data_IF_929781615193
#
_entry.id   IF_929781615193
#
_cell.length_a   1.000
_cell.length_b   1.000
_cell.length_c   1.000
_cell.angle_alpha   90.00
_cell.angle_beta   90.00
_cell.angle_gamma   90.00
#
_symmetry.space_group_name_H-M   'P 1'
#
loop_
_entity.id
_entity.type
_entity.pdbx_description
1 polymer ?
#
# COMPACT_ATOMS: atom_id res chain seq x y z
N UNK A 1 -19.43 -0.07 17.88
CA UNK A 1 -18.81 0.60 16.63
C UNK A 1 -17.70 1.38 16.75
N UNK A 2 -17.40 1.91 17.68
CA UNK A 2 -15.87 2.66 18.21
C UNK A 2 -14.78 1.62 18.03
N UNK A 3 -14.46 0.30 18.59
CA UNK A 3 -13.72 -0.61 18.37
C UNK A 3 -13.46 -0.57 16.81
N UNK A 4 -14.28 -0.99 15.90
CA UNK A 4 -13.97 -0.65 14.66
C UNK A 4 -13.75 0.24 14.24
N UNK A 5 -13.98 1.42 14.06
CA UNK A 5 -13.46 2.52 13.21
C UNK A 5 -12.20 2.71 14.04
N UNK A 6 -11.88 2.33 15.32
CA UNK A 6 -10.11 2.45 15.93
C UNK A 6 -9.35 1.59 14.81
N UNK A 7 -9.80 0.35 15.11
CA UNK A 7 -9.38 -0.98 14.20
C UNK A 7 -8.39 -0.42 12.87
N UNK A 8 -9.85 0.37 12.14
CA UNK A 8 -10.24 0.65 10.77
C UNK A 8 -8.83 1.91 10.53
N UNK A 9 -9.02 2.95 11.39
CA UNK A 9 -8.38 3.70 11.18
C UNK A 9 -6.43 3.19 11.41
N UNK A 10 -6.14 2.62 12.43
CA UNK A 10 -5.02 2.01 12.75
C UNK A 10 -4.60 1.28 11.53
N UNK A 11 -5.34 0.64 11.10
CA UNK A 11 -4.76 -0.19 9.88
C UNK A 11 -4.77 0.54 8.41
N UNK A 12 -5.44 1.71 8.24
CA UNK A 12 -4.91 2.56 7.01
C UNK A 12 -3.77 3.49 7.98
N UNK A 13 -3.45 3.63 8.84
CA UNK A 13 -2.35 4.39 9.68
C UNK A 13 -0.69 3.57 9.26
N UNK A 14 -0.86 2.29 9.86
CA UNK A 14 -0.21 1.13 9.29
C UNK A 14 0.39 1.27 7.74
N UNK A 15 -0.83 0.83 6.87
CA UNK A 15 -0.50 0.40 5.63
C UNK A 15 -0.02 2.31 4.87
N UNK A 16 -0.58 3.48 5.01
CA UNK A 16 -0.17 4.68 4.64
C UNK A 16 1.16 5.27 5.29
N UNK A 17 1.40 4.95 6.58
CA UNK A 17 2.65 5.17 7.03
C UNK A 17 3.64 4.51 6.82
N UNK A 18 3.64 3.47 7.00
CA UNK A 18 5.05 2.22 6.55
C UNK A 18 5.24 2.64 4.81
N UNK A 19 4.01 2.78 3.99
CA UNK A 19 4.44 2.91 2.48
C UNK A 19 5.36 4.38 2.61
N UNK A 20 4.75 5.66 3.29
CA UNK A 20 5.69 6.60 3.21
C UNK A 20 6.67 6.80 4.03
N UNK A 21 7.49 5.79 5.12
CA UNK A 21 8.24 5.56 5.61
C UNK A 21 9.40 4.55 4.52
N UNK A 22 9.30 3.84 3.76
CA UNK A 22 9.48 3.40 2.72
C UNK A 22 9.75 4.25 1.65
N UNK A 23 9.26 4.60 1.17
CA UNK A 23 9.22 5.84 -0.16
C UNK A 23 10.18 7.21 -0.02
N UNK A 24 10.04 7.62 1.63
CA UNK A 24 10.72 9.07 1.95
C UNK A 24 11.94 8.85 2.62
N UNK A 25 11.92 7.79 4.15
CA UNK A 25 13.16 7.52 4.66
C UNK A 25 13.67 6.43 4.23
N UNK A 26 13.56 5.25 4.13
CA UNK A 26 14.35 4.01 3.94
C UNK A 26 15.24 4.05 2.26
N UNK A 27 14.09 4.33 1.42
CA UNK A 27 14.58 4.28 0.22
C UNK A 27 15.59 5.52 0.10
N UNK A 28 15.86 6.83 0.10
CA UNK A 28 16.57 7.69 0.73
C UNK A 28 17.80 7.79 1.06
N UNK A 29 17.38 6.94 2.65
CA UNK A 29 18.24 6.68 3.63
C UNK A 29 19.34 5.52 3.10
N UNK A 30 18.93 4.91 2.08
CA UNK A 30 20.05 4.13 1.62
C UNK A 30 20.88 4.03 0.40
N UNK A 31 20.97 5.65 -0.07
CA UNK A 31 21.35 6.04 -1.17
C UNK A 31 22.90 5.75 -1.33
N UNK A 32 23.91 6.26 0.34
CA UNK A 32 25.12 5.97 0.06
C UNK A 32 25.40 4.74 0.12
N UNK A 33 24.38 3.63 0.49
CA UNK A 33 25.16 2.50 0.71
C UNK A 33 25.30 1.67 -0.73
N UNK A 34 26.51 0.47 -0.33
CA UNK A 34 26.44 -0.38 -1.82
C UNK A 34 25.85 -0.94 -2.49
N UNK A 35 25.67 -1.69 -3.87
CA UNK A 35 24.75 -1.41 -4.24
C UNK A 35 23.64 -3.42 -3.52
N UNK A 36 24.57 -4.03 -3.04
CA UNK A 36 23.99 -5.21 -2.47
C UNK A 36 23.54 -4.60 -1.25
N UNK A 37 24.41 -4.19 -0.25
CA UNK A 37 23.72 -3.55 1.56
C UNK A 37 22.74 -3.31 1.01
N UNK A 38 22.41 -2.02 0.23
CA UNK A 38 21.14 -1.75 -0.02
C UNK A 38 19.52 -2.74 -0.58
N UNK A 39 19.94 -3.48 -1.53
CA UNK A 39 19.39 -4.43 -1.92
C UNK A 39 19.02 -5.29 -0.66
N UNK A 40 19.71 -5.74 0.20
CA UNK A 40 18.99 -6.60 1.31
C UNK A 40 18.72 -6.34 2.15
N UNK A 41 19.08 -4.56 2.32
CA UNK A 41 17.91 -3.92 3.63
C UNK A 41 16.88 -3.82 3.16
N UNK A 42 16.79 -3.41 2.05
CA UNK A 42 15.34 -3.46 1.10
C UNK A 42 14.56 -4.02 1.00
N UNK A 43 15.22 -5.73 0.60
CA UNK A 43 14.70 -6.95 0.61
C UNK A 43 13.61 -7.49 1.62
N UNK A 44 14.38 -7.59 2.88
CA UNK A 44 14.22 -7.75 4.13
C UNK A 44 13.50 -6.54 5.03
N UNK A 45 13.10 -5.33 4.62
CA UNK A 45 12.55 -4.61 5.17
C UNK A 45 10.77 -4.66 4.46
N UNK A 46 11.08 -4.46 3.34
CA UNK A 46 9.92 -4.43 2.64
C UNK A 46 9.44 -5.65 2.45
N UNK A 47 9.92 -6.71 2.63
CA UNK A 47 9.80 -8.11 3.05
C UNK A 47 8.79 -8.33 3.78
N UNK A 48 9.30 -8.00 5.46
CA UNK A 48 8.43 -7.61 6.48
C UNK A 48 7.04 -7.08 6.23
N UNK A 49 7.36 -5.76 5.97
CA UNK A 49 6.34 -4.64 5.87
C UNK A 49 5.05 -5.17 4.56
N UNK A 50 5.63 -6.28 3.88
CA UNK A 50 4.64 -6.55 3.40
C UNK A 50 3.44 -7.47 3.85
N UNK A 51 4.09 -8.32 4.64
CA UNK A 51 3.24 -9.11 5.53
C UNK A 51 2.59 -8.27 6.51
N UNK A 52 3.31 -6.87 7.33
CA UNK A 52 1.89 -6.12 7.78
C UNK A 52 1.22 -5.76 6.85
N UNK A 53 1.66 -5.04 6.43
CA UNK A 53 0.59 -4.29 5.10
C UNK A 53 -0.40 -5.04 4.89
N UNK A 54 -0.19 -5.70 3.99
CA UNK A 54 -1.44 -7.21 3.90
C UNK A 54 -2.37 -7.41 4.90
N UNK A 55 -2.01 -7.55 6.17
CA UNK A 55 -2.34 -8.02 7.01
C UNK A 55 -3.01 -6.62 7.57
N UNK A 56 -2.88 -5.14 7.71
CA UNK A 56 -3.77 -4.00 7.74
C UNK A 56 -4.18 -3.92 6.75
N UNK A 57 -4.28 -4.06 5.56
CA UNK A 57 -5.03 -4.10 4.36
C UNK A 57 -6.26 -4.60 4.26
N UNK A 58 -6.51 -6.08 4.78
CA UNK A 58 -7.51 -7.07 5.21
C UNK A 58 -8.08 -6.46 6.33
N UNK A 59 -7.61 -6.48 7.48
CA UNK A 59 -8.38 -5.62 8.27
C UNK A 59 -9.20 -4.53 8.07
N UNK A 60 -8.39 -3.37 7.37
CA UNK A 60 -9.10 -2.60 6.84
C UNK A 60 -10.27 -2.17 5.46
N UNK A 61 -10.17 -3.84 4.91
CA UNK A 61 -11.22 -4.19 4.39
C UNK A 61 -12.17 -4.62 4.69
N UNK A 62 -12.14 -5.31 5.66
CA UNK A 62 -12.99 -6.09 6.53
C UNK A 62 -14.02 -4.69 7.40
N UNK A 63 -13.29 -3.98 8.61
CA UNK A 63 -13.94 -3.11 8.85
C UNK A 63 -14.48 -2.24 8.56
N UNK A 64 -14.02 -1.86 6.92
CA UNK A 64 -14.69 -0.86 5.66
C UNK A 64 -16.22 -1.26 5.57
N UNK A 65 -16.24 -2.49 5.18
CA UNK A 65 -17.18 -2.76 4.46
C UNK A 65 -18.45 -2.91 5.60
N UNK A 66 -17.88 -3.49 7.11
CA UNK A 66 -18.72 -3.56 7.87
C UNK A 66 -19.32 -2.41 8.49
N UNK A 67 -18.61 -1.70 8.24
CA UNK A 67 -19.10 0.25 9.04
C UNK A 67 -19.68 0.77 7.85
N UNK A 68 -19.48 0.33 6.40
CA UNK A 68 -20.49 1.00 5.30
C UNK A 68 -21.84 0.28 5.36
N UNK A 69 -22.02 -1.13 5.95
CA UNK A 69 -23.10 -1.83 5.88
C UNK A 69 -23.97 -1.35 7.45
N UNK A 70 -23.60 -1.46 8.04
CA UNK A 70 -23.83 -0.77 9.49
C UNK A 70 -24.35 0.53 9.51
N UNK A 71 -23.61 1.66 8.82
CA UNK A 71 -23.83 2.78 9.01
C UNK A 71 -24.90 3.32 7.97
N UNK A 72 -25.59 2.26 6.88
CA UNK A 72 -26.43 1.99 6.03
C UNK A 72 -26.19 3.22 4.52
N UNK A 73 -24.45 3.05 4.28
CA UNK A 73 -24.09 4.23 3.64
C UNK A 73 -23.91 3.34 2.05
N UNK A 74 -24.32 1.85 1.81
CA UNK A 74 -24.48 1.35 0.95
C UNK A 74 -25.24 1.44 -0.46
N UNK A 75 -26.43 2.87 -0.20
CA UNK A 75 -26.37 3.48 -1.21
C UNK A 75 -25.74 4.51 -1.78
N UNK A 76 -24.77 5.05 -0.76
CA UNK A 76 -24.14 6.64 -1.63
C UNK A 76 -23.03 6.39 -2.78
N UNK A 77 -23.43 6.71 -3.70
CA UNK A 77 -22.35 6.37 -4.94
C UNK A 77 -20.49 6.63 -4.67
N UNK A 78 -20.57 7.59 -2.86
CA UNK A 78 -18.91 7.39 -2.56
C UNK A 78 -18.43 6.15 -1.86
N UNK A 79 -19.39 5.51 -1.60
CA UNK A 79 -18.63 4.06 -1.08
C UNK A 79 -18.73 3.28 -2.58
N UNK A 80 -19.46 3.23 -3.34
CA UNK A 80 -19.17 2.23 -4.69
C UNK A 80 -17.58 2.83 -5.47
N UNK A 81 -17.40 4.04 -5.60
CA UNK A 81 -15.77 4.74 -5.80
C UNK A 81 -14.85 4.36 -5.14
N UNK A 82 -15.52 4.28 -3.59
CA UNK A 82 -14.28 4.39 -2.97
C UNK A 82 -14.30 2.77 -2.75
N UNK A 83 -14.72 1.24 -2.72
CA UNK A 83 -14.86 0.55 -3.54
C UNK A 83 -14.04 -0.10 -4.45
N UNK A 84 -14.16 0.72 -5.48
CA UNK A 84 -13.14 0.70 -6.72
C UNK A 84 -11.87 1.03 -6.79
N UNK A 85 -11.59 2.34 -5.69
CA UNK A 85 -10.46 2.32 -5.55
C UNK A 85 -9.72 1.63 -4.65
N UNK A 86 -10.42 0.57 -3.66
CA UNK A 86 -9.43 -0.01 -3.15
C UNK A 86 -9.30 -1.11 -3.63
N UNK A 87 -10.33 -1.70 -5.01
CA UNK A 87 -9.78 -2.64 -5.61
C UNK A 87 -8.84 -2.47 -6.71
N UNK A 88 -8.86 -1.32 -7.24
CA UNK A 88 -7.60 -0.69 -7.80
C UNK A 88 -6.27 -1.33 -6.83
N UNK A 89 -6.29 -0.68 -5.55
CA UNK A 89 -5.00 -0.52 -4.65
C UNK A 89 -4.53 -2.00 -5.10
N UNK A 90 -5.69 -2.90 -4.31
CA UNK A 90 -5.20 -4.06 -4.27
C UNK A 90 -4.65 -4.92 -5.32
N UNK A 91 -4.98 -4.34 -6.60
CA UNK A 91 -4.16 -5.13 -7.62
C UNK A 91 -2.88 -4.41 -7.93
N UNK A 92 -2.74 -3.02 -7.95
CA UNK A 92 -1.70 -2.12 -8.51
C UNK A 92 -0.56 -2.90 -7.17
N UNK A 93 -1.01 -3.20 -5.88
CA UNK A 93 -0.34 -3.49 -4.50
C UNK A 93 -0.02 -4.97 -4.60
N UNK A 94 -0.40 -5.77 -4.94
CA UNK A 94 -0.55 -7.25 -5.62
C UNK A 94 0.77 -7.66 -6.78
N UNK A 95 0.83 -6.61 -7.30
CA UNK A 95 1.42 -6.72 -9.14
C UNK A 95 2.54 -6.54 -8.55
N UNK A 96 2.97 -4.92 -7.75
CA UNK A 96 4.09 -4.39 -7.04
C UNK A 96 4.37 -5.72 -6.05
N UNK A 97 4.43 -6.25 -5.39
CA UNK A 97 4.58 -7.35 -4.59
C UNK A 97 5.15 -8.25 -4.64
N UNK A 98 4.13 -8.71 -5.46
CA UNK A 98 4.58 -10.11 -5.73
C UNK A 98 4.78 -10.59 -7.89
N UNK A 99 4.88 -9.60 -8.09
CA UNK A 99 5.41 -9.91 -9.65
C UNK A 99 6.66 -8.97 -9.85
N UNK A 100 6.53 -7.46 -9.45
CA UNK A 100 7.43 -6.59 -9.99
C UNK A 100 8.79 -6.59 -9.76
N UNK A 101 8.41 -6.73 -8.00
CA UNK A 101 9.41 -6.55 -6.85
C UNK A 101 10.26 -7.98 -6.93
N UNK A 102 10.11 -9.50 -7.03
CA UNK A 102 10.69 -10.46 -7.35
C UNK A 102 11.32 -10.58 -8.51
N UNK A 103 10.88 -10.03 -9.63
CA UNK A 103 11.41 -9.64 -11.04
C UNK A 103 12.30 -8.96 -11.05
N UNK A 104 12.29 -7.80 -10.20
CA UNK A 104 13.21 -6.96 -9.95
C UNK A 104 14.55 -7.66 -9.50
N UNK A 105 14.52 -8.39 -8.63
CA UNK A 105 15.60 -8.50 -7.38
C UNK A 105 16.24 -10.07 -8.15
N UNK A 106 15.36 -10.60 -9.42
CA UNK A 106 15.75 -11.54 -9.77
C UNK A 106 17.24 -10.92 -11.17
N UNK A 107 17.01 -9.77 -11.84
CA UNK A 107 17.51 -9.19 -12.57
C UNK A 107 18.50 -8.59 -12.41
N UNK A 108 18.38 -7.94 -10.91
CA UNK A 108 19.36 -7.41 -10.29
C UNK A 108 20.77 -8.25 -10.07
N UNK A 109 20.08 -9.76 -9.78
CA UNK A 109 21.08 -10.85 -9.19
C UNK A 109 21.45 -11.75 -10.75
N UNK A 110 21.04 -11.23 -11.60
CA UNK A 110 21.22 -11.95 -13.29
C UNK A 110 22.82 -10.86 -13.92
N UNK A 111 22.24 -9.59 -13.28
CA UNK A 111 23.22 -8.63 -13.95
C UNK A 111 22.72 -8.09 -15.09
N UNK A 112 22.05 -8.39 -15.19
CA UNK A 112 20.70 -7.61 -16.43
C UNK A 112 20.39 -6.41 -16.32
N UNK A 113 20.20 -5.44 -16.92
CA UNK A 113 19.14 -4.30 -16.78
C UNK A 113 18.36 -4.03 -16.48
N UNK A 114 17.75 -3.57 -15.33
CA UNK A 114 16.46 -3.57 -14.50
C UNK A 114 15.35 -2.15 -14.75
N UNK A 115 15.83 -1.80 -15.55
CA UNK A 115 15.68 0.12 -16.05
C UNK A 115 14.52 -0.02 -15.67
N UNK A 116 13.40 -1.02 -16.85
CA UNK A 116 11.98 -0.89 -16.66
C UNK A 116 11.49 -1.35 -15.55
N UNK A 117 11.90 -2.50 -15.32
CA UNK A 117 11.22 -3.05 -13.81
C UNK A 117 11.38 -2.21 -12.19
N UNK A 118 12.27 -1.63 -12.60
CA UNK A 118 12.81 -0.52 -11.75
C UNK A 118 11.83 0.62 -11.71
N UNK A 119 11.92 1.51 -12.60
CA UNK A 119 10.80 2.26 -13.00
C UNK A 119 9.34 1.96 -12.97
N UNK A 120 8.89 0.78 -13.46
CA UNK A 120 7.58 0.46 -12.77
C UNK A 120 7.15 -0.10 -11.31
N UNK A 121 8.21 -0.86 -10.47
CA UNK A 121 8.23 -0.59 -9.15
C UNK A 121 7.77 0.51 -8.58
N UNK A 122 8.86 1.25 -8.96
CA UNK A 122 8.67 2.89 -8.70
C UNK A 122 7.15 3.73 -8.72
N UNK A 123 6.43 3.35 -10.09
CA UNK A 123 5.18 4.19 -10.34
C UNK A 123 4.26 3.23 -9.72
N UNK A 124 4.04 2.22 -10.01
CA UNK A 124 3.13 1.56 -9.14
C UNK A 124 3.22 1.28 -7.20
N UNK A 125 4.57 1.97 -6.90
CA UNK A 125 4.00 2.41 -5.06
C UNK A 125 3.69 3.01 -5.15
N UNK A 126 4.56 4.31 -5.80
CA UNK A 126 3.38 5.77 -5.46
C UNK A 126 2.31 6.50 -6.25
N UNK A 127 1.52 5.18 -7.60
CA UNK A 127 0.20 5.06 -7.48
C UNK A 127 -0.58 4.18 -6.14
N UNK A 128 0.20 3.29 -5.98
CA UNK A 128 -0.81 2.63 -4.83
C UNK A 128 -0.95 4.01 -3.43
N UNK A 129 0.46 4.49 -3.12
CA UNK A 129 0.19 5.00 -1.84
C UNK A 129 -0.82 6.18 -2.28
N UNK A 130 -0.75 6.88 -3.63
CA UNK A 130 -1.27 7.98 -4.02
C UNK A 130 -3.32 7.53 -3.56
N UNK A 131 -3.36 6.51 -4.29
CA UNK A 131 -4.55 5.80 -4.45
C UNK A 131 -4.94 5.60 -2.39
N UNK A 132 -4.15 5.29 -2.20
CA UNK A 132 -4.32 4.83 -0.55
C UNK A 132 -4.86 6.45 0.23
N UNK A 133 -3.92 7.52 -0.08
CA UNK A 133 -4.39 8.85 0.10
C UNK A 133 -5.77 9.26 0.08
N UNK A 134 -6.27 8.95 -1.53
CA UNK A 134 -7.08 9.47 -1.91
C UNK A 134 -8.78 8.17 -1.23
N UNK A 135 -8.40 7.53 -1.10
CA UNK A 135 -9.32 6.41 0.13
C UNK A 135 -9.50 6.83 0.94
N UNK A 136 -8.86 7.32 1.74
CA UNK A 136 -8.59 8.13 3.19
C UNK A 136 -9.38 8.86 2.96
N UNK A 137 -9.49 10.10 2.09
CA UNK A 137 -10.03 11.20 1.81
C UNK A 137 -11.44 10.38 1.57
N UNK A 138 -11.92 10.06 1.09
CA UNK A 138 -13.09 9.68 0.55
C UNK A 138 -13.59 8.92 1.76
N UNK A 139 -12.96 8.49 2.72
CA UNK A 139 -13.88 7.82 4.08
C UNK A 139 -13.89 9.20 4.68
N UNK A 140 -13.08 10.32 4.69
CA UNK A 140 -13.25 11.49 5.71
C UNK A 140 -14.76 12.08 5.10
N UNK A 141 -14.86 12.08 3.84
CA UNK A 141 -16.17 12.90 3.07
C UNK A 141 -17.66 12.27 3.24
N UNK A 142 -17.21 10.75 3.52
CA UNK A 142 -18.34 10.06 4.00
C UNK A 142 -19.12 10.89 5.53
N UNK A 143 -18.12 10.35 6.58
CA UNK A 143 -18.36 11.14 7.66
C UNK A 143 -19.14 12.36 8.18
N UNK A 144 -18.11 13.03 7.03
CA UNK A 144 -18.75 14.67 6.86
C UNK A 144 -19.09 14.95 5.60
N UNK A 145 -20.19 14.34 5.48
CA UNK A 145 -20.92 14.87 4.17
C UNK A 145 -20.95 16.20 3.41
#
# INVERSE_FOLDING_TARGET
>A
MQLIVFLHVLAAIIWVGGSAFIAFALIPGLKGEDPATRSDLLRKTAGRFRVIGWAALLVAIGTGVYLAVTGGHMKSPWIHAKMGLVTLLLVASALHDWYIGPKLGALVRAGEDPGLYRKLAMILGQVSFVLALVIVYCGVRIVHP
#
